data_IF_912522200672
#
_entry.id   IF_912522200672
#
_cell.length_a   1.000
_cell.length_b   1.000
_cell.length_c   1.000
_cell.angle_alpha   90.00
_cell.angle_beta   90.00
_cell.angle_gamma   90.00
#
_symmetry.space_group_name_H-M   'P 1'
#
loop_
_entity.id
_entity.type
_entity.pdbx_description
1 polymer ?
#
# COMPACT_ATOMS: atom_id res chain seq x y z
N UNK A 1 11.20 -1.21 -30.19
CA UNK A 1 12.43 -1.61 -29.28
C UNK A 1 11.24 -2.75 -28.45
N UNK A 2 12.01 -3.73 -28.35
CA UNK A 2 11.26 -5.07 -26.72
C UNK A 2 11.88 -3.79 -25.56
N UNK A 3 10.39 -3.92 -24.80
CA UNK A 3 10.25 -3.10 -23.74
C UNK A 3 11.17 -4.30 -22.82
N UNK A 4 12.36 -3.96 -22.38
CA UNK A 4 12.33 -5.37 -20.73
C UNK A 4 11.16 -5.12 -19.93
N UNK A 5 11.17 -5.89 -19.28
CA UNK A 5 10.32 -6.24 -17.65
C UNK A 5 11.14 -6.09 -16.72
N UNK A 6 10.26 -5.31 -15.61
CA UNK A 6 10.52 -5.20 -14.48
C UNK A 6 9.58 -6.42 -13.58
N UNK A 7 10.36 -7.05 -12.88
CA UNK A 7 9.34 -7.86 -11.42
C UNK A 7 9.95 -7.03 -10.16
N UNK A 8 9.09 -6.74 -9.41
CA UNK A 8 8.85 -6.06 -8.16
C UNK A 8 8.98 -7.22 -7.11
N UNK A 9 9.88 -7.14 -6.39
CA UNK A 9 9.93 -8.52 -4.92
C UNK A 9 10.09 -7.59 -3.59
N UNK A 10 8.83 -7.71 -3.30
CA UNK A 10 8.74 -7.51 -1.85
C UNK A 10 9.13 -8.66 -0.89
N UNK A 11 10.44 -8.64 -0.13
CA UNK A 11 10.35 -9.63 0.87
C UNK A 11 10.99 -9.04 2.72
N UNK A 12 10.69 -10.28 3.48
CA UNK A 12 11.64 -10.07 4.41
C UNK A 12 12.55 -9.21 4.98
N UNK A 13 13.12 -9.34 3.80
CA UNK A 13 14.65 -8.53 3.87
C UNK A 13 14.65 -7.50 2.70
N UNK A 14 14.17 -7.18 2.60
CA UNK A 14 14.17 -5.65 1.54
C UNK A 14 13.29 -6.03 -0.26
N UNK A 15 13.18 -4.86 -0.77
CA UNK A 15 12.93 -5.00 -2.05
C UNK A 15 14.21 -5.33 -2.88
N UNK A 16 13.40 -6.26 -3.94
CA UNK A 16 14.34 -6.53 -5.17
C UNK A 16 13.45 -6.72 -6.23
N UNK A 17 14.42 -6.32 -7.28
CA UNK A 17 13.73 -6.28 -8.90
C UNK A 17 14.54 -7.22 -9.58
N UNK A 18 13.65 -8.08 -10.62
CA UNK A 18 14.08 -8.67 -11.54
C UNK A 18 14.12 -8.29 -12.67
N UNK A 19 15.00 -7.56 -13.86
CA UNK A 19 15.06 -7.23 -14.70
C UNK A 19 14.97 -8.40 -15.51
N UNK A 20 14.70 -7.98 -16.72
CA UNK A 20 14.22 -9.18 -17.96
C UNK A 20 15.35 -8.83 -19.33
N UNK A 21 15.80 -9.56 -19.51
CA UNK A 21 16.42 -9.26 -21.52
C UNK A 21 15.39 -8.73 -22.34
N UNK A 22 15.28 -8.18 -23.38
CA UNK A 22 14.61 -7.75 -24.39
C UNK A 22 13.50 -9.34 -24.73
N UNK A 23 13.72 -10.05 -24.65
CA UNK A 23 13.05 -11.88 -25.31
C UNK A 23 12.33 -12.33 -23.59
N UNK A 24 12.71 -11.99 -22.63
CA UNK A 24 11.84 -12.16 -21.77
C UNK A 24 12.99 -13.85 -20.82
N UNK A 25 13.60 -13.97 -21.57
CA UNK A 25 14.68 -15.27 -21.62
C UNK A 25 15.91 -15.26 -20.12
N UNK A 26 16.02 -14.08 -19.91
CA UNK A 26 17.03 -14.36 -19.00
C UNK A 26 16.83 -12.96 -18.03
N UNK A 27 17.27 -13.06 -16.47
CA UNK A 27 17.00 -12.33 -15.67
C UNK A 27 17.92 -11.96 -14.84
N UNK A 28 18.41 -10.35 -14.68
CA UNK A 28 19.47 -10.11 -13.34
C UNK A 28 18.59 -9.46 -12.40
N UNK A 29 18.94 -10.29 -11.54
CA UNK A 29 18.55 -9.88 -10.08
C UNK A 29 19.29 -8.59 -9.54
N UNK A 30 18.69 -7.44 -9.13
CA UNK A 30 18.95 -6.66 -8.51
C UNK A 30 18.61 -6.40 -6.59
N UNK A 31 19.29 -6.35 -5.85
CA UNK A 31 19.10 -6.05 -4.25
C UNK A 31 20.05 -6.46 -3.70
N UNK A 32 19.93 -6.58 -2.20
CA UNK A 32 18.46 -6.08 -1.31
C UNK A 32 18.59 -4.33 -1.36
N UNK A 33 17.32 -3.84 -1.65
CA UNK A 33 17.21 -2.64 -1.09
C UNK A 33 16.32 -1.99 0.01
N UNK A 34 16.54 -0.58 -0.34
CA UNK A 34 14.99 -0.46 1.70
C UNK A 34 15.83 -1.18 2.94
N UNK A 35 17.46 -1.34 2.77
CA UNK A 35 18.27 -1.38 4.11
C UNK A 35 17.78 -2.71 4.72
N UNK A 36 17.27 -3.59 4.04
CA UNK A 36 17.12 -4.89 4.25
C UNK A 36 15.45 -4.96 5.26
N UNK A 37 14.31 -4.20 5.18
CA UNK A 37 13.32 -3.62 6.28
C UNK A 37 12.45 -4.70 5.53
N UNK A 38 11.76 -5.29 5.86
CA UNK A 38 10.45 -6.24 5.62
C UNK A 38 9.69 -4.82 4.39
N UNK A 39 9.69 -5.36 3.18
CA UNK A 39 8.53 -4.84 2.34
C UNK A 39 6.93 -6.12 2.00
N UNK A 40 6.08 -5.36 1.86
CA UNK A 40 4.95 -6.42 1.89
C UNK A 40 4.33 -5.73 0.51
N UNK A 41 4.14 -4.67 -0.20
CA UNK A 41 4.14 -4.75 -1.49
C UNK A 41 5.46 -4.02 -2.12
N UNK A 42 5.15 -4.04 -3.55
CA UNK A 42 5.91 -3.32 -4.20
C UNK A 42 5.52 -2.54 -5.46
N UNK A 43 4.86 -1.35 -6.03
CA UNK A 43 4.55 -1.31 -6.94
C UNK A 43 5.30 -0.22 -7.77
N UNK A 44 4.95 -0.01 -9.32
CA UNK A 44 5.58 1.22 -9.97
C UNK A 44 4.88 1.58 -10.93
N UNK A 45 5.23 3.14 -10.91
CA UNK A 45 4.97 3.71 -12.43
C UNK A 45 5.37 3.60 -13.62
N UNK A 46 4.81 2.79 -14.98
CA UNK A 46 5.56 2.42 -16.00
C UNK A 46 5.38 3.94 -16.86
N UNK A 47 4.90 4.71 -16.45
CA UNK A 47 4.94 6.20 -17.26
C UNK A 47 6.42 7.10 -17.04
N UNK A 48 6.87 6.67 -15.68
CA UNK A 48 7.80 7.56 -14.73
C UNK A 48 8.96 6.74 -14.64
N UNK A 49 8.71 6.13 -14.50
CA UNK A 49 9.77 4.50 -13.65
C UNK A 49 10.14 4.39 -12.27
N UNK A 50 9.15 5.22 -11.22
CA UNK A 50 9.07 6.01 -10.05
C UNK A 50 8.31 4.64 -9.37
N UNK A 51 9.02 3.93 -8.07
CA UNK A 51 8.77 2.60 -7.62
C UNK A 51 8.45 3.09 -6.14
N UNK A 52 7.24 2.39 -5.47
CA UNK A 52 7.43 2.62 -4.42
C UNK A 52 7.40 0.66 -3.39
N UNK A 53 7.58 1.25 -2.21
CA UNK A 53 7.44 -0.25 -1.57
C UNK A 53 7.00 0.03 -0.14
N UNK A 54 5.71 -0.73 0.31
CA UNK A 54 5.52 -0.72 1.38
C UNK A 54 5.85 -1.64 2.32
N UNK A 55 6.42 -0.90 3.45
CA UNK A 55 7.11 -1.89 4.29
C UNK A 55 7.12 -1.59 6.12
N UNK A 56 7.86 -1.96 6.68
CA UNK A 56 8.26 -1.52 8.08
C UNK A 56 7.51 -3.02 8.85
N UNK A 57 7.62 -3.11 10.49
CA UNK A 57 7.27 -3.56 11.47
C UNK A 57 7.23 -3.54 12.81
N UNK A 58 6.52 -3.83 13.75
CA UNK A 58 6.63 -3.16 14.78
C UNK A 58 8.01 -2.68 15.59
N UNK A 59 9.06 -3.15 14.96
CA UNK A 59 10.07 -2.41 15.49
C UNK A 59 10.58 -1.17 14.51
N UNK A 60 10.11 -1.12 13.25
CA UNK A 60 10.71 -0.09 12.39
C UNK A 60 9.74 1.07 12.72
N UNK A 61 8.59 0.80 12.93
CA UNK A 61 7.20 1.16 12.05
C UNK A 61 7.11 1.27 10.94
N UNK A 62 5.92 2.11 10.35
CA UNK A 62 5.38 2.08 8.74
C UNK A 62 6.42 2.91 8.44
N UNK A 63 6.69 2.55 7.17
CA UNK A 63 7.39 3.66 5.93
C UNK A 63 6.58 2.78 4.24
N UNK A 64 6.95 4.24 3.99
CA UNK A 64 6.86 3.74 2.15
C UNK A 64 7.43 3.97 1.36
N UNK A 65 8.61 3.19 1.13
CA UNK A 65 9.84 3.82 0.00
C UNK A 65 9.88 4.34 -1.11
N UNK A 66 10.37 4.88 -1.92
CA UNK A 66 10.29 5.73 -2.77
C UNK A 66 11.69 5.60 -3.96
N UNK A 67 11.31 5.27 -5.08
CA UNK A 67 13.00 5.50 -6.06
C UNK A 67 12.15 6.04 -6.87
N UNK A 68 12.89 6.91 -7.47
CA UNK A 68 12.67 7.50 -8.63
C UNK A 68 13.92 7.64 -10.37
N UNK A 69 14.33 6.41 -9.58
CA UNK A 69 15.49 6.17 -10.91
C UNK A 69 15.74 4.32 -10.95
N UNK A 70 14.24 3.59 -11.45
CA UNK A 70 14.16 2.32 -11.15
C UNK A 70 14.93 1.67 -10.81
N UNK A 71 15.00 2.32 -9.10
CA UNK A 71 15.67 0.85 -8.07
C UNK A 71 17.25 1.30 -7.90
N UNK A 72 17.78 2.20 -8.34
CA UNK A 72 18.98 2.18 -7.86
C UNK A 72 19.26 3.17 -6.40
N UNK A 73 18.50 4.23 -6.03
CA UNK A 73 18.18 4.38 -5.11
C UNK A 73 17.25 4.74 -4.58
N UNK A 74 16.70 4.60 -2.82
CA UNK A 74 15.41 4.81 -2.36
C UNK A 74 15.48 5.87 -1.41
N UNK A 75 14.22 6.46 -0.88
CA UNK A 75 13.96 7.47 0.42
C UNK A 75 12.90 6.78 0.52
N UNK A 76 12.79 6.85 2.11
CA UNK A 76 11.12 6.74 2.48
C UNK A 76 10.71 7.55 3.67
N UNK A 77 9.21 7.65 3.76
CA UNK A 77 8.76 8.59 4.50
C UNK A 77 7.70 7.83 5.00
N UNK A 78 7.37 7.95 6.33
CA UNK A 78 6.54 7.84 7.85
C UNK A 78 5.23 8.84 8.06
N UNK A 79 5.81 10.20 7.19
CA UNK A 79 5.53 11.28 8.14
C UNK A 79 3.62 11.03 7.80
N UNK A 80 3.16 11.84 8.91
CA UNK A 80 1.56 11.35 8.78
C UNK A 80 1.39 10.15 8.68
N UNK A 81 1.80 9.31 8.50
CA UNK A 81 1.62 7.59 8.46
C UNK A 81 1.51 6.85 10.20
N UNK A 82 0.72 7.44 10.98
CA UNK A 82 0.17 7.57 12.35
C UNK A 82 -1.34 7.36 12.63
N UNK A 83 -1.54 6.45 13.60
CA UNK A 83 -2.39 7.25 14.60
C UNK A 83 -2.89 8.30 15.42
N UNK A 84 -3.88 8.77 16.02
CA UNK A 84 -4.05 9.48 16.83
C UNK A 84 -3.18 8.96 18.37
N UNK A 85 -3.13 9.84 19.18
CA UNK A 85 -2.17 9.79 20.30
C UNK A 85 -3.79 9.39 21.44
N UNK A 86 -3.42 8.17 22.16
CA UNK A 86 -3.70 6.95 22.52
C UNK A 86 -4.73 6.02 22.10
N UNK A 87 -4.03 5.68 20.39
CA UNK A 87 -4.46 4.70 19.43
C UNK A 87 -3.01 3.46 19.47
N UNK A 88 -3.49 2.28 18.93
CA UNK A 88 -2.79 1.79 18.71
C UNK A 88 -1.56 1.87 17.50
N UNK A 89 -0.41 1.78 17.51
CA UNK A 89 0.43 2.47 16.86
C UNK A 89 0.85 1.16 15.59
N UNK A 90 0.44 2.05 14.26
CA UNK A 90 0.57 1.22 13.02
C UNK A 90 1.93 0.65 13.11
N UNK A 91 1.55 -0.94 13.06
CA UNK A 91 3.16 -1.74 12.98
C UNK A 91 3.91 -1.78 11.28
N UNK A 92 2.79 -1.51 10.54
CA UNK A 92 3.42 -1.66 8.81
C UNK A 92 2.36 -1.06 8.12
N UNK A 93 3.14 -0.58 7.01
CA UNK A 93 2.71 -0.21 5.70
C UNK A 93 2.20 -1.85 5.10
N UNK A 94 0.81 -2.37 4.60
CA UNK A 94 0.69 -3.24 3.72
C UNK A 94 0.39 -3.55 2.57
N UNK A 95 -0.20 -2.50 2.25
CA UNK A 95 -0.47 -2.54 0.53
C UNK A 95 -0.20 -0.95 0.27
N UNK A 96 -0.34 -0.86 -0.99
CA UNK A 96 -0.87 0.84 -1.84
C UNK A 96 -0.53 0.72 -3.19
N UNK A 97 -1.58 1.19 -3.39
CA UNK A 97 -1.95 1.79 -4.98
C UNK A 97 -2.11 2.91 -5.27
N UNK A 98 -1.72 3.07 -6.61
CA UNK A 98 -1.91 4.52 -7.04
C UNK A 98 -3.54 5.37 -7.75
N UNK A 99 -3.73 6.29 -7.25
CA UNK A 99 -4.93 7.53 -7.85
C UNK A 99 -4.00 8.24 -9.20
N UNK A 100 -5.27 8.85 -9.11
CA UNK A 100 -4.66 10.28 -10.09
C UNK A 100 -3.38 10.94 -9.41
N UNK A 101 -3.03 11.75 -10.96
CA UNK A 101 -1.28 12.15 -10.45
C UNK A 101 -0.78 11.59 -9.30
N UNK A 102 -0.59 12.48 -8.68
CA UNK A 102 0.39 12.24 -7.42
C UNK A 102 0.32 11.87 -6.44
N UNK A 103 -0.96 11.38 -6.56
CA UNK A 103 -2.43 10.27 -5.43
C UNK A 103 -1.55 9.26 -4.72
N UNK A 104 -1.40 8.71 -3.81
CA UNK A 104 -1.22 7.11 -2.98
C UNK A 104 -1.60 6.91 -2.24
N UNK A 105 -2.45 5.76 -2.16
CA UNK A 105 -2.90 4.89 -1.22
C UNK A 105 -2.58 4.00 -0.20
N UNK A 106 -2.04 4.16 0.67
CA UNK A 106 -1.68 2.75 1.86
C UNK A 106 -2.43 2.54 2.70
N UNK A 107 -2.66 1.37 2.76
CA UNK A 107 -3.04 0.03 3.51
C UNK A 107 -2.29 -0.22 4.82
N UNK A 108 -2.62 0.14 5.97
CA UNK A 108 -1.89 -0.30 6.66
C UNK A 108 -2.32 -1.93 7.91
N UNK A 109 -1.50 -2.14 8.94
CA UNK A 109 -1.72 -2.95 10.02
C UNK A 109 -1.71 -2.35 11.54
N UNK A 110 -2.88 -1.92 12.68
CA UNK A 110 -3.88 -2.36 12.27
C UNK A 110 -4.77 -2.06 10.81
N UNK A 111 -5.77 -2.26 10.30
CA UNK A 111 -6.13 -1.90 9.65
C UNK A 111 -7.07 -0.13 9.76
N UNK A 112 -6.24 0.66 8.38
CA UNK A 112 -7.00 1.77 7.95
C UNK A 112 -6.53 2.04 6.68
N UNK A 113 -6.63 2.77 6.21
CA UNK A 113 -6.30 3.73 4.70
C UNK A 113 -5.61 5.28 4.91
N UNK A 114 -4.72 5.35 4.54
CA UNK A 114 -3.88 7.10 4.11
C UNK A 114 -4.00 7.11 2.87
N UNK A 115 -3.85 8.64 2.58
CA UNK A 115 -3.52 8.84 1.34
C UNK A 115 -2.81 10.10 1.01
N UNK A 116 -1.91 9.98 0.59
CA UNK A 116 -1.10 11.30 0.41
C UNK A 116 -0.99 11.61 -0.91
N UNK A 117 -1.14 12.93 -1.20
CA UNK A 117 -1.18 13.47 -2.87
C UNK A 117 -0.01 14.42 -2.96
N UNK A 118 1.03 13.57 -2.74
CA UNK A 118 2.23 14.62 -2.54
C UNK A 118 3.64 13.28 -3.56
N UNK A 119 3.12 12.36 -3.79
CA UNK A 119 3.68 11.06 -4.05
C UNK A 119 4.32 10.34 -3.08
N UNK A 120 3.74 10.22 -2.01
CA UNK A 120 4.50 9.48 -1.01
C UNK A 120 4.94 9.98 -0.11
N UNK A 121 5.11 11.60 0.40
CA UNK A 121 6.29 11.78 1.60
C UNK A 121 5.15 12.00 2.22
N UNK A 122 4.33 12.97 2.82
CA UNK A 122 3.05 13.07 3.69
C UNK A 122 2.13 11.78 3.83
N UNK A 123 1.11 11.54 4.79
CA UNK A 123 0.34 10.97 4.48
C UNK A 123 -1.07 11.82 5.44
N UNK A 124 -2.26 11.15 5.00
CA UNK A 124 -3.53 11.72 5.60
C UNK A 124 -4.39 10.52 5.78
N UNK A 125 -4.59 10.35 7.14
CA UNK A 125 -5.67 9.01 7.82
C UNK A 125 -6.60 9.66 6.97
N UNK A 126 -8.01 8.46 6.14
CA UNK A 126 -8.82 8.47 5.63
C UNK A 126 -9.90 8.19 6.60
N UNK A 127 -10.39 9.13 7.48
CA UNK A 127 -11.29 8.48 8.70
C UNK A 127 -12.81 7.85 8.71
N UNK A 128 -13.30 7.41 7.28
CA UNK A 128 -14.43 7.22 7.13
C UNK A 128 -14.27 5.37 7.77
N UNK A 129 -13.58 4.76 7.02
CA UNK A 129 -13.40 3.62 7.76
C UNK A 129 -13.05 3.20 9.26
N UNK A 130 -12.42 3.93 9.76
CA UNK A 130 -12.05 4.15 11.52
C UNK A 130 -13.96 4.44 12.18
N UNK A 131 -14.61 5.25 11.40
CA UNK A 131 -15.36 5.93 11.88
C UNK A 131 -16.77 5.00 11.50
N UNK A 132 -16.19 4.08 10.67
CA UNK A 132 -17.60 3.15 10.37
C UNK A 132 -18.30 2.30 11.48
N UNK A 133 -19.72 2.28 11.76
CA UNK A 133 -20.28 1.51 12.78
C UNK A 133 -19.72 0.69 12.79
N UNK A 134 -19.32 -0.30 11.99
CA UNK A 134 -19.09 -2.17 12.27
C UNK A 134 -17.96 -2.19 13.11
N UNK A 135 -17.03 -1.09 12.85
CA UNK A 135 -15.45 -0.86 13.31
C UNK A 135 -15.51 -1.63 14.66
N UNK A 136 -16.07 -1.98 15.76
CA UNK A 136 -15.79 -2.21 16.81
C UNK A 136 -15.64 -3.97 16.91
N UNK A 137 -16.27 -4.15 15.72
CA UNK A 137 -16.41 -5.58 15.12
C UNK A 137 -15.71 -6.53 14.25
N UNK A 138 -14.96 -5.62 13.86
CA UNK A 138 -13.56 -5.92 13.01
C UNK A 138 -12.52 -6.57 14.10
N UNK A 139 -12.14 -7.70 14.01
CA UNK A 139 -11.33 -8.84 14.83
C UNK A 139 -10.68 -9.28 13.92
N UNK A 140 -9.14 -9.26 14.84
CA UNK A 140 -8.03 -9.67 13.69
C UNK A 140 -8.06 -11.17 13.21
N UNK A 141 -7.83 -11.66 12.26
CA UNK A 141 -7.70 -13.23 12.09
C UNK A 141 -5.88 -13.50 12.30
N UNK A 142 -5.51 -14.69 11.75
CA UNK A 142 -4.57 -15.14 12.11
C UNK A 142 -3.34 -14.68 11.10
N UNK A 143 -3.81 -13.72 10.45
CA UNK A 143 -2.90 -12.89 10.00
C UNK A 143 -2.79 -11.55 10.13
N UNK A 144 -3.65 -10.93 10.89
CA UNK A 144 -3.92 -9.71 12.09
C UNK A 144 -5.01 -9.11 11.01
N UNK A 145 -5.10 -8.04 11.41
CA UNK A 145 -6.29 -6.72 11.24
C UNK A 145 -5.44 -5.51 9.99
N UNK A 146 -5.96 -5.90 8.85
CA UNK A 146 -5.13 -5.44 7.60
C UNK A 146 -5.97 -5.21 6.37
N UNK A 147 -5.40 -3.89 6.13
CA UNK A 147 -5.99 -3.31 5.11
C UNK A 147 -5.46 -3.21 3.72
N UNK A 148 -5.87 -4.53 2.43
CA UNK A 148 -4.74 -5.01 2.17
C UNK A 148 -4.94 -5.05 0.53
N UNK A 149 -6.37 -5.03 -0.11
CA UNK A 149 -7.05 -4.56 -1.41
C UNK A 149 -7.45 -3.03 -1.09
N UNK A 150 -6.80 -2.37 -2.31
CA UNK A 150 -7.11 -1.21 -3.02
C UNK A 150 -7.15 -0.55 -3.75
N UNK A 151 -8.53 -0.52 -4.51
CA UNK A 151 -8.75 -0.18 -5.90
C UNK A 151 -9.31 1.36 -6.23
N UNK A 152 -8.56 2.20 -5.99
CA UNK A 152 -9.01 3.46 -6.77
C UNK A 152 -9.48 3.88 -8.12
N UNK A 153 -10.82 3.85 -8.07
CA UNK A 153 -11.58 3.63 -9.92
C UNK A 153 -10.31 5.05 -10.54
N UNK A 154 -10.44 4.30 -11.96
CA UNK A 154 -9.42 4.78 -13.05
C UNK A 154 -9.37 6.84 -13.22
N UNK A 155 -10.92 7.13 -13.34
CA UNK A 155 -10.61 8.25 -13.58
C UNK A 155 -12.23 8.96 -12.88
N UNK A 156 -12.67 8.55 -11.65
CA UNK A 156 -13.34 8.98 -10.30
C UNK A 156 -12.39 8.95 -9.56
N UNK A 157 -12.36 10.19 -8.87
CA UNK A 157 -11.55 10.25 -7.30
C UNK A 157 -12.08 10.19 -6.31
N UNK A 158 -13.46 9.63 -6.38
CA UNK A 158 -14.49 9.81 -5.31
C UNK A 158 -14.76 8.49 -4.86
N UNK A 159 -14.73 7.58 -6.26
CA UNK A 159 -15.22 5.94 -6.13
C UNK A 159 -13.53 5.00 -5.77
N UNK A 160 -13.46 4.50 -4.78
CA UNK A 160 -12.60 3.24 -3.82
C UNK A 160 -13.31 2.23 -3.65
N UNK A 161 -12.72 1.28 -3.67
CA UNK A 161 -13.03 -0.38 -3.07
C UNK A 161 -11.76 -0.26 -2.25
N UNK A 162 -12.31 -1.07 -0.93
CA UNK A 162 -11.05 -1.97 -0.12
C UNK A 162 -11.60 -2.59 0.11
N UNK A 163 -10.61 -3.72 0.42
CA UNK A 163 -10.85 -4.96 1.29
C UNK A 163 -10.05 -4.93 2.61
N UNK A 164 -10.67 -5.40 3.41
CA UNK A 164 -10.17 -5.53 4.88
C UNK A 164 -10.20 -7.05 5.57
N UNK A 165 -8.62 -7.60 6.02
CA UNK A 165 -9.06 -8.97 6.46
C UNK A 165 -8.79 -8.64 8.17
N UNK A 166 -9.60 -9.12 9.40
CA UNK A 166 -11.07 -9.43 8.44
C UNK A 166 -12.23 -8.22 8.96
N UNK A 167 -12.47 -8.23 8.03
CA UNK A 167 -13.95 -7.44 7.59
C UNK A 167 -14.83 -7.29 6.50
N UNK A 168 -14.18 -7.36 5.40
CA UNK A 168 -14.64 -7.91 4.44
C UNK A 168 -14.66 -6.50 3.40
N UNK A 169 -15.03 -6.40 2.53
CA UNK A 169 -15.10 -5.48 1.04
C UNK A 169 -15.97 -4.15 1.25
N UNK A 170 -15.47 -2.97 1.34
CA UNK A 170 -16.27 -1.53 1.36
C UNK A 170 -16.20 -1.17 0.00
N UNK A 171 -17.14 -0.07 -0.63
CA UNK A 171 -16.79 0.89 -1.08
C UNK A 171 -17.12 2.38 -0.58
N UNK A 172 -16.57 3.33 -1.41
CA UNK A 172 -16.47 4.62 -1.13
C UNK A 172 -17.21 5.48 -2.37
N UNK A 173 -18.20 6.23 -2.28
CA UNK A 173 -18.21 7.05 -3.46
C UNK A 173 -18.15 9.07 -3.52
N UNK A 174 -17.31 8.98 -2.02
CA UNK A 174 -17.16 10.27 -1.93
C UNK A 174 -15.90 10.24 -1.07
N UNK A 175 -14.97 9.75 -1.83
CA UNK A 175 -13.66 9.47 -1.65
C UNK A 175 -13.18 9.40 -0.19
N UNK A 176 -13.33 8.47 0.52
CA UNK A 176 -13.42 7.70 1.57
C UNK A 176 -13.89 8.67 2.68
N UNK A 177 -15.02 9.43 2.36
CA UNK A 177 -15.52 9.96 3.44
C UNK A 177 -16.77 9.16 4.39
N UNK A 178 -17.24 8.06 3.59
CA UNK A 178 -18.46 7.32 3.81
C UNK A 178 -18.17 6.19 3.13
N UNK A 179 -18.25 4.62 3.54
CA UNK A 179 -18.00 3.30 3.62
C UNK A 179 -19.32 2.60 3.14
N UNK A 180 -19.95 2.17 2.34
CA UNK A 180 -21.27 1.07 1.95
C UNK A 180 -19.99 -0.50 1.98
N UNK A 181 -20.60 -1.65 3.24
CA UNK A 181 -19.97 -3.00 3.05
C UNK A 181 -20.68 -3.79 1.73
N UNK A 182 -19.97 -4.47 1.43
CA UNK A 182 -20.12 -4.88 -0.04
C UNK A 182 -19.74 -6.78 -0.11
N UNK A 183 -20.36 -7.53 1.24
CA UNK A 183 -20.38 -8.51 1.13
C UNK A 183 -21.20 -9.41 1.19
N UNK A 184 -22.47 -9.32 0.61
CA UNK A 184 -23.70 -9.59 -0.01
C UNK A 184 -23.06 -11.58 -0.90
N UNK A 185 -23.60 -12.51 0.19
CA UNK A 185 -23.14 -13.75 -0.48
C UNK A 185 -21.78 -13.87 -0.26
N UNK A 186 -21.34 -13.19 0.61
CA UNK A 186 -19.69 -14.05 0.76
C UNK A 186 -19.82 -14.61 2.71
N UNK A 187 -20.06 -15.97 2.78
CA UNK A 187 -19.93 -16.36 4.38
C UNK A 187 -18.65 -16.99 4.53
N UNK A 188 -18.66 -16.92 6.36
CA UNK A 188 -17.27 -17.68 6.95
C UNK A 188 -17.53 -19.11 6.80
#
# INVERSE_FOLDING_TARGET
>A
MAKKVLVLLGTKKGAFILESDARRRSWELRGPFCETWPLNHVIGDPSNGVIYAAGGNEWFGPAVWKSTDLGKTWTHSSEGLSYGEGQDPIKAAWSLARGQGNTLFAGVEPAGLFRSDDGGQSWTHVAGLREHPSRPQWQPGGGGLILHSIVPHPNDENQIWVAISTAGVFYSADAGESWAPRNRGTRA
#
